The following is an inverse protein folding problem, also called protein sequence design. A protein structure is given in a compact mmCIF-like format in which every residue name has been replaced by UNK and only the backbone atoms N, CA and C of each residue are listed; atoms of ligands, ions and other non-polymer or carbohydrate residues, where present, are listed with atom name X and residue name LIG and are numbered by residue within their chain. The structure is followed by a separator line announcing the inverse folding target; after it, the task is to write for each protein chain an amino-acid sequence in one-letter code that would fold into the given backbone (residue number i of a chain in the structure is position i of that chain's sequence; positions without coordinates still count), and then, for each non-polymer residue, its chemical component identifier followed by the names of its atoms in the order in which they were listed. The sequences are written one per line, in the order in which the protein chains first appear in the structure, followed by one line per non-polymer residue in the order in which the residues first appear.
data_IF_802970967030
#
_entry.id   IF_802970967030
#
_cell.length_a   1.000
_cell.length_b   1.000
_cell.length_c   1.000
_cell.angle_alpha   90.00
_cell.angle_beta   90.00
_cell.angle_gamma   90.00
#
_symmetry.space_group_name_H-M   'P 1'
#
loop_
_entity.id
_entity.type
_entity.pdbx_description
1 polymer ?
#
# COMPACT_ATOMS: atom_id res chain seq x y z
N UNK A 1 -23.11 47.99 19.35
CA UNK A 1 -23.09 47.33 20.53
C UNK A 1 -22.17 46.07 20.25
N UNK A 2 -21.16 45.73 21.19
CA UNK A 2 -20.11 45.06 20.49
C UNK A 2 -20.35 44.15 21.87
N UNK A 3 -20.91 43.71 21.55
CA UNK A 3 -20.94 41.99 22.34
C UNK A 3 -20.19 41.13 22.48
N UNK A 4 -19.10 41.13 24.08
CA UNK A 4 -17.81 40.74 24.03
C UNK A 4 -17.97 39.44 23.53
N UNK A 5 -16.74 38.67 22.83
CA UNK A 5 -16.74 37.54 21.96
C UNK A 5 -16.88 36.22 23.05
N UNK A 6 -16.25 36.86 24.08
CA UNK A 6 -17.23 35.86 25.62
C UNK A 6 -18.76 35.63 26.19
N UNK A 7 -19.57 36.62 25.78
CA UNK A 7 -20.94 37.15 25.80
C UNK A 7 -21.87 36.31 24.70
N UNK A 8 -20.82 36.56 23.48
CA UNK A 8 -21.29 35.70 22.84
C UNK A 8 -21.09 33.52 22.90
N UNK A 9 -20.21 33.20 22.95
CA UNK A 9 -20.16 31.84 23.29
C UNK A 9 -20.78 31.25 24.36
N UNK A 10 -20.97 32.13 25.68
CA UNK A 10 -21.97 31.41 26.12
C UNK A 10 -23.43 31.23 26.11
N UNK A 11 -23.96 31.68 24.89
CA UNK A 11 -25.60 32.09 24.57
C UNK A 11 -25.36 30.71 23.30
N UNK A 12 -24.09 30.07 23.02
CA UNK A 12 -24.10 29.03 22.11
C UNK A 12 -23.92 27.98 22.65
N UNK A 13 -23.74 27.91 23.92
CA UNK A 13 -23.56 26.39 24.62
C UNK A 13 -25.18 25.79 25.06
N UNK A 14 -25.78 26.94 24.39
CA UNK A 14 -27.61 26.44 25.13
C UNK A 14 -28.12 26.20 23.59
N UNK A 15 -27.65 26.05 22.78
CA UNK A 15 -27.59 25.16 21.28
C UNK A 15 -27.10 24.37 21.20
N UNK A 16 -27.28 23.03 21.51
CA UNK A 16 -27.02 21.46 21.07
C UNK A 16 -27.43 21.57 19.43
N UNK A 17 -26.59 20.71 18.94
CA UNK A 17 -26.75 20.46 17.56
C UNK A 17 -27.05 21.62 16.37
N UNK A 18 -27.08 22.76 17.04
CA UNK A 18 -27.62 23.84 16.14
C UNK A 18 -26.49 24.10 14.89
N UNK A 19 -26.51 23.91 13.89
CA UNK A 19 -25.69 23.76 12.72
C UNK A 19 -25.05 25.39 12.25
N UNK A 20 -25.78 26.41 12.42
CA UNK A 20 -25.33 27.83 12.90
C UNK A 20 -24.51 28.08 13.93
N UNK A 21 -24.69 27.95 14.69
CA UNK A 21 -23.75 27.71 15.99
C UNK A 21 -22.55 27.04 15.82
N UNK A 22 -22.53 25.75 15.35
CA UNK A 22 -21.74 25.29 14.98
C UNK A 22 -20.22 26.01 13.95
N UNK A 23 -20.80 25.93 12.97
CA UNK A 23 -20.55 26.91 11.56
C UNK A 23 -19.73 28.16 12.23
N UNK A 24 -20.24 28.88 13.05
CA UNK A 24 -20.06 30.25 13.29
C UNK A 24 -18.71 29.75 14.56
N UNK A 25 -18.30 28.70 15.36
CA UNK A 25 -17.89 28.25 15.89
C UNK A 25 -16.46 27.77 15.34
N UNK A 26 -16.51 26.95 14.03
CA UNK A 26 -15.29 26.87 13.70
C UNK A 26 -14.97 27.92 12.58
N UNK A 27 -15.45 29.28 12.55
CA UNK A 27 -15.29 30.13 12.12
C UNK A 27 -14.85 31.03 12.67
N UNK A 28 -14.81 31.39 13.99
CA UNK A 28 -14.18 31.91 15.07
C UNK A 28 -12.47 31.01 15.49
N UNK A 29 -12.38 29.62 15.33
CA UNK A 29 -12.28 28.61 15.42
C UNK A 29 -10.53 28.88 14.70
N UNK A 30 -11.07 29.12 13.28
CA UNK A 30 -9.84 29.63 12.56
C UNK A 30 -9.62 30.89 12.26
N UNK A 31 -10.39 31.98 12.93
CA UNK A 31 -9.74 33.35 12.56
C UNK A 31 -8.78 33.68 13.55
N UNK A 32 -8.72 33.24 14.80
CA UNK A 32 -8.22 34.04 15.85
C UNK A 32 -6.93 32.95 16.22
N UNK A 33 -5.94 33.75 16.98
CA UNK A 33 -5.11 33.03 17.35
C UNK A 33 -4.79 33.48 18.82
N UNK A 34 -5.98 33.86 19.43
CA UNK A 34 -5.99 33.96 20.96
C UNK A 34 -6.11 32.24 21.51
N UNK A 35 -5.07 32.04 22.19
CA UNK A 35 -5.30 30.46 22.38
C UNK A 35 -6.34 30.34 23.36
N UNK A 36 -7.03 31.63 24.65
CA UNK A 36 -7.72 31.14 25.80
C UNK A 36 -9.23 31.31 24.57
N UNK A 37 -9.61 32.40 23.79
CA UNK A 37 -10.73 32.06 22.88
C UNK A 37 -10.99 30.47 21.98
N UNK A 38 -9.26 30.08 21.60
CA UNK A 38 -9.18 28.85 21.07
C UNK A 38 -9.67 27.46 21.95
N UNK A 39 -9.17 27.89 23.05
CA UNK A 39 -9.69 26.33 24.18
C UNK A 39 -10.84 26.91 24.67
N UNK A 40 -11.65 27.66 24.76
CA UNK A 40 -13.08 28.06 24.89
C UNK A 40 -13.65 27.53 23.82
N UNK A 41 -13.58 28.13 22.02
CA UNK A 41 -14.26 27.28 21.07
C UNK A 41 -14.83 26.11 21.15
N UNK A 42 -13.01 25.20 21.29
CA UNK A 42 -13.06 23.73 21.56
C UNK A 42 -13.55 23.33 22.51
N UNK A 43 -13.60 23.60 23.51
CA UNK A 43 -14.64 23.06 24.65
C UNK A 43 -16.15 23.26 24.23
N UNK A 44 -16.70 24.51 23.95
CA UNK A 44 -17.98 24.29 23.50
C UNK A 44 -18.51 23.58 22.59
N UNK A 45 -17.60 23.40 21.09
CA UNK A 45 -17.87 22.42 19.75
C UNK A 45 -17.94 21.12 20.30
N UNK A 46 -17.24 20.62 21.98
CA UNK A 46 -17.14 19.58 22.29
C UNK A 46 -18.48 19.13 23.23
N UNK A 47 -19.14 20.18 23.88
CA UNK A 47 -20.21 20.32 24.04
C UNK A 47 -21.63 20.00 23.20
N UNK A 48 -21.61 21.00 22.11
CA UNK A 48 -22.96 21.05 21.04
C UNK A 48 -22.28 20.54 19.97
N UNK A 49 -21.47 19.62 19.47
CA UNK A 49 -21.13 19.32 18.20
C UNK A 49 -20.68 17.92 18.00
N UNK A 50 -21.35 16.81 18.96
CA UNK A 50 -21.48 15.54 18.85
C UNK A 50 -22.01 14.91 17.85
N UNK A 51 -21.24 14.01 17.07
CA UNK A 51 -21.39 13.77 15.76
C UNK A 51 -21.50 14.62 14.59
N UNK A 52 -20.83 15.54 14.76
CA UNK A 52 -20.97 16.58 13.91
C UNK A 52 -19.40 16.22 12.72
N UNK A 53 -19.19 16.36 11.31
CA UNK A 53 -18.27 16.08 10.99
C UNK A 53 -17.59 17.12 10.43
N UNK A 54 -17.67 18.51 10.68
CA UNK A 54 -17.43 19.82 10.06
C UNK A 54 -16.55 20.28 11.14
N UNK A 55 -17.37 20.15 12.46
CA UNK A 55 -16.53 20.04 14.05
C UNK A 55 -15.39 19.07 14.40
N UNK A 56 -15.37 18.22 13.92
CA UNK A 56 -14.55 16.72 14.04
C UNK A 56 -13.39 17.16 12.98
N UNK A 57 -13.66 17.40 11.39
CA UNK A 57 -12.77 18.18 10.53
C UNK A 57 -12.08 19.41 10.98
N UNK A 58 -12.35 20.13 11.58
CA UNK A 58 -11.91 21.63 12.01
C UNK A 58 -11.48 21.46 13.14
N UNK A 59 -11.74 20.51 14.50
CA UNK A 59 -10.89 20.21 15.18
C UNK A 59 -9.83 19.28 15.19
N UNK A 60 -9.93 18.65 13.91
CA UNK A 60 -8.39 17.81 13.67
C UNK A 60 -7.55 18.85 13.02
N UNK A 61 -8.34 19.91 12.18
CA UNK A 61 -7.16 20.82 11.55
C UNK A 61 -6.58 21.54 12.89
N UNK A 62 -7.28 22.42 13.46
CA UNK A 62 -7.03 22.72 14.37
C UNK A 62 -5.76 21.93 15.42
N UNK A 63 -6.30 20.78 15.34
CA UNK A 63 -4.92 20.32 16.44
C UNK A 63 -3.70 19.83 15.71
N UNK A 64 -3.71 19.86 14.28
CA UNK A 64 -2.56 19.06 12.98
C UNK A 64 -1.61 20.86 13.30
N UNK A 65 -2.42 22.15 13.67
CA UNK A 65 -1.70 23.59 13.28
C UNK A 65 -0.99 24.00 14.67
N UNK A 66 -1.32 23.47 15.75
CA UNK A 66 -1.01 23.93 17.06
C UNK A 66 0.13 22.58 17.54
N UNK A 67 1.50 23.47 18.59
CA UNK A 67 2.47 22.95 19.23
C UNK A 67 2.24 23.13 20.47
N UNK A 68 0.82 23.39 20.95
CA UNK A 68 0.61 23.39 22.57
C UNK A 68 0.40 21.95 22.78
N UNK A 69 0.82 21.64 23.95
CA UNK A 69 0.45 20.15 24.14
C UNK A 69 -0.61 20.11 24.91
N UNK A 70 -1.01 21.11 25.64
CA UNK A 70 -2.15 21.00 26.74
C UNK A 70 -3.80 21.19 25.89
N UNK A 71 -3.48 21.95 24.36
CA UNK A 71 -4.52 22.24 23.62
C UNK A 71 -4.70 21.23 22.99
N UNK A 72 -3.28 20.08 22.32
CA UNK A 72 -3.36 19.10 21.93
C UNK A 72 -4.13 17.98 22.57
N UNK A 73 -3.62 17.86 24.00
CA UNK A 73 -4.38 17.10 24.89
C UNK A 73 -5.93 17.40 25.06
N UNK A 74 -6.18 18.89 25.35
CA UNK A 74 -7.67 18.94 25.59
C UNK A 74 -8.72 18.74 24.30
N UNK A 75 -8.12 18.88 22.99
CA UNK A 75 -8.73 19.13 21.41
C UNK A 75 -8.79 17.09 21.67
N UNK A 76 -7.56 16.43 21.68
CA UNK A 76 -7.47 14.76 21.81
C UNK A 76 -9.21 14.41 22.49
N UNK A 77 -9.10 14.57 23.87
CA UNK A 77 -10.26 14.67 25.04
C UNK A 77 -11.24 15.06 23.98
N UNK A 78 -11.79 16.10 23.60
CA UNK A 78 -12.99 16.32 23.00
C UNK A 78 -13.65 15.49 21.35
N UNK A 79 -12.55 15.40 20.65
CA UNK A 79 -12.63 14.63 19.70
C UNK A 79 -13.01 13.27 20.21
N UNK A 80 -12.74 12.47 20.90
CA UNK A 80 -13.03 11.39 21.29
C UNK A 80 -14.48 11.53 22.14
N UNK A 81 -14.60 12.69 22.53
CA UNK A 81 -16.18 12.30 23.09
C UNK A 81 -17.31 13.09 22.11
N UNK A 82 -17.28 13.59 21.10
CA UNK A 82 -17.88 13.85 19.91
C UNK A 82 -17.88 12.91 19.28
N UNK A 83 -17.32 11.62 19.39
CA UNK A 83 -17.05 10.70 18.52
C UNK A 83 -18.29 9.92 17.94
N UNK A 84 -19.37 9.97 18.49
CA UNK A 84 -20.58 9.31 18.34
C UNK A 84 -21.39 9.98 16.82
N UNK A 85 -21.09 8.60 15.99
CA UNK A 85 -21.95 8.49 14.76
C UNK A 85 -20.70 8.89 13.33
N UNK A 86 -19.38 8.69 13.76
CA UNK A 86 -18.14 9.64 12.48
C UNK A 86 -17.01 7.90 13.22
N UNK A 87 -16.74 7.00 13.52
CA UNK A 87 -15.71 6.47 14.30
C UNK A 87 -14.37 6.05 12.73
N UNK A 88 -14.79 6.49 11.87
CA UNK A 88 -13.81 6.23 10.64
C UNK A 88 -13.01 7.84 10.62
N UNK A 89 -13.76 8.71 10.51
CA UNK A 89 -12.76 9.97 10.32
C UNK A 89 -12.29 10.72 11.50
N UNK A 90 -12.57 9.87 12.39
CA UNK A 90 -12.02 10.21 13.96
C UNK A 90 -10.57 9.01 13.94
N UNK A 91 -10.83 8.19 13.51
CA UNK A 91 -9.82 7.02 13.45
C UNK A 91 -8.74 7.83 12.76
N UNK A 92 -8.91 8.20 11.71
CA UNK A 92 -7.95 8.51 10.93
C UNK A 92 -7.09 10.22 11.40
N UNK A 93 -8.05 10.87 11.90
CA UNK A 93 -7.72 12.23 12.85
C UNK A 93 -6.58 11.69 13.80
N UNK A 94 -7.27 10.53 14.69
CA UNK A 94 -6.22 10.27 16.45
C UNK A 94 -5.01 9.40 15.45
N UNK A 95 -4.87 8.38 14.44
CA UNK A 95 -4.11 7.61 13.92
C UNK A 95 -2.66 8.84 13.82
N UNK A 96 -2.93 10.12 12.62
CA UNK A 96 -2.50 11.23 12.16
C UNK A 96 -1.91 12.29 13.67
N UNK A 97 -2.85 11.85 14.72
CA UNK A 97 -1.96 12.85 15.85
C UNK A 97 -0.69 11.37 16.31
N UNK A 98 -1.22 10.11 16.47
CA UNK A 98 -0.33 9.11 17.52
C UNK A 98 1.10 9.90 16.26
N UNK A 99 1.08 9.98 15.29
CA UNK A 99 2.06 10.05 14.15
C UNK A 99 3.09 11.36 14.65
N UNK A 100 2.41 12.66 14.83
CA UNK A 100 3.11 13.60 14.64
C UNK A 100 3.69 14.35 16.56
N UNK A 101 2.91 13.61 17.13
CA UNK A 101 2.86 14.11 18.74
C UNK A 101 4.17 13.80 19.47
N UNK A 102 4.77 14.49 19.81
CA UNK A 102 6.26 13.75 21.09
C UNK A 102 5.85 13.74 22.50
N UNK A 103 4.51 14.65 22.70
CA UNK A 103 3.87 14.31 24.17
C UNK A 103 3.74 12.66 24.27
N UNK A 104 4.06 11.83 25.58
CA UNK A 104 3.66 10.65 25.88
C UNK A 104 2.15 10.62 26.43
N UNK A 105 1.47 11.64 27.26
CA UNK A 105 0.11 11.65 27.54
C UNK A 105 -0.62 11.69 26.39
N UNK A 106 -0.30 12.38 25.36
CA UNK A 106 -0.99 12.57 24.11
C UNK A 106 -1.17 11.23 23.52
N UNK A 107 -0.21 10.80 23.51
CA UNK A 107 -0.03 9.28 22.77
C UNK A 107 -0.94 8.33 23.42
N UNK A 108 -0.47 8.31 24.74
CA UNK A 108 -1.60 7.00 25.45
C UNK A 108 -3.14 7.71 25.53
N UNK A 109 -3.43 8.76 25.53
CA UNK A 109 -4.62 9.11 25.26
C UNK A 109 -5.40 8.56 23.77
N UNK A 110 -4.80 9.20 23.11
CA UNK A 110 -5.21 8.71 21.66
C UNK A 110 -5.39 6.72 21.40
N UNK A 111 -4.13 6.25 22.43
CA UNK A 111 -4.50 4.59 21.96
C UNK A 111 -5.62 4.77 22.56
N UNK A 112 -5.86 5.23 24.03
CA UNK A 112 -7.34 4.68 24.68
C UNK A 112 -8.43 5.21 24.06
N UNK A 113 -8.60 6.14 23.00
CA UNK A 113 -9.89 6.91 22.40
C UNK A 113 -9.92 5.74 21.37
N UNK A 114 -8.62 5.33 20.40
CA UNK A 114 -8.79 4.65 19.56
C UNK A 114 -9.48 3.27 19.82
N UNK A 115 -8.75 2.33 21.00
CA UNK A 115 -8.97 1.18 21.96
C UNK A 115 -10.59 1.17 22.67
N UNK A 116 -11.15 2.16 22.37
CA UNK A 116 -12.91 2.22 22.57
C UNK A 116 -13.54 2.56 21.22
N UNK A 117 -13.15 3.47 20.07
CA UNK A 117 -14.06 3.85 18.99
C UNK A 117 -13.77 3.01 18.08
N UNK A 118 -12.70 2.59 18.05
CA UNK A 118 -12.35 1.36 16.90
C UNK A 118 -13.59 -0.20 17.01
N UNK A 119 -13.99 0.31 15.72
CA UNK A 119 -15.60 -1.03 15.73
C UNK A 119 -14.90 -1.97 14.90
N UNK A 120 -15.57 -3.27 14.88
CA UNK A 120 -14.56 -4.24 13.50
C UNK A 120 -15.08 -3.74 12.19
N UNK A 121 -15.92 -2.95 11.71
CA UNK A 121 -16.16 -2.19 10.45
C UNK A 121 -14.77 -1.58 10.31
N UNK A 122 -14.02 -0.67 11.64
CA UNK A 122 -12.80 0.12 11.43
C UNK A 122 -11.34 -0.62 11.61
N UNK A 123 -11.79 -1.28 12.38
CA UNK A 123 -10.14 -2.28 12.91
C UNK A 123 -9.29 -2.37 11.57
N UNK A 124 -9.86 -2.64 10.21
CA UNK A 124 -8.95 -3.09 8.99
C UNK A 124 -7.98 -1.63 8.49
N UNK A 125 -8.83 -0.60 8.11
CA UNK A 125 -8.39 0.56 8.46
C UNK A 125 -7.52 1.02 9.07
N UNK A 126 -7.61 0.66 10.97
CA UNK A 126 -6.77 1.51 11.55
C UNK A 126 -5.40 0.34 11.61
N UNK A 127 -5.58 -1.29 11.38
CA UNK A 127 -4.16 -1.83 11.24
C UNK A 127 -3.65 -1.47 9.71
N UNK A 128 -4.19 -1.22 9.21
CA UNK A 128 -3.12 -1.35 7.45
C UNK A 128 -2.39 0.79 7.60
N UNK A 129 -3.19 1.62 8.56
CA UNK A 129 -2.45 2.62 9.02
C UNK A 129 -1.58 2.75 9.90
N UNK A 130 -1.64 1.71 10.42
CA UNK A 130 -0.41 1.50 12.34
C UNK A 130 0.29 0.73 11.43
N UNK A 131 0.57 -0.16 10.88
CA UNK A 131 1.63 -1.39 10.51
C UNK A 131 3.06 -0.87 10.27
N UNK A 132 3.26 0.32 9.34
CA UNK A 132 3.93 0.88 8.75
C UNK A 132 5.13 1.71 10.04
N UNK A 133 4.13 1.92 11.39
CA UNK A 133 5.12 2.47 12.62
C UNK A 133 5.90 0.76 13.16
N UNK A 134 5.71 0.13 13.47
CA UNK A 134 6.05 -1.68 13.35
C UNK A 134 6.91 -2.03 12.77
N UNK A 135 8.10 -0.95 12.51
CA UNK A 135 9.71 -1.57 12.09
C UNK A 135 10.93 -0.78 12.71
N UNK A 136 11.49 -1.73 12.73
CA UNK A 136 12.81 -1.10 13.93
C UNK A 136 13.52 0.29 13.87
N UNK A 137 13.15 0.70 12.97
CA UNK A 137 13.20 1.92 12.73
C UNK A 137 12.62 3.18 13.57
N UNK A 138 11.31 3.18 14.01
CA UNK A 138 10.66 3.17 14.47
C UNK A 138 10.89 2.91 16.17
N UNK A 139 10.89 1.62 16.05
CA UNK A 139 11.38 1.18 17.69
C UNK A 139 12.54 1.38 18.00
N UNK A 140 13.61 1.77 17.18
CA UNK A 140 14.79 2.50 18.02
C UNK A 140 14.47 4.31 17.88
N UNK A 141 13.90 4.98 17.35
CA UNK A 141 13.61 6.58 17.16
C UNK A 141 13.01 6.97 17.98
N UNK A 142 11.79 6.24 18.14
CA UNK A 142 10.71 6.57 18.63
C UNK A 142 9.73 5.53 19.32
N UNK A 143 10.45 4.67 20.26
CA UNK A 143 9.65 3.67 21.26
C UNK A 143 8.82 4.04 21.79
N UNK A 144 8.25 4.95 22.02
CA UNK A 144 6.68 5.35 22.12
C UNK A 144 5.44 5.18 21.60
N UNK A 145 6.07 5.57 19.99
CA UNK A 145 5.13 5.10 18.91
C UNK A 145 5.07 3.66 18.75
N UNK A 146 6.00 3.79 18.72
CA UNK A 146 6.22 1.87 18.09
C UNK A 146 5.21 0.99 19.43
N UNK A 147 5.25 1.22 20.71
CA UNK A 147 3.84 0.69 21.81
C UNK A 147 3.21 0.87 21.59
N UNK A 148 2.85 2.26 21.57
CA UNK A 148 1.67 2.23 21.35
C UNK A 148 0.50 2.04 19.71
N UNK A 149 1.05 2.07 19.16
CA UNK A 149 0.84 1.63 17.33
C UNK A 149 0.50 -0.15 17.52
N UNK A 150 1.69 -0.70 18.30
CA UNK A 150 1.57 -2.08 18.71
C UNK A 150 0.38 -2.57 19.65
N UNK A 151 0.16 -1.68 20.74
CA UNK A 151 -1.43 -2.31 21.90
C UNK A 151 -2.65 -1.81 20.78
N UNK A 152 -2.43 -0.67 20.37
CA UNK A 152 -3.76 -1.04 19.39
C UNK A 152 -3.80 -2.21 18.05
N UNK A 153 -2.48 -2.44 17.64
CA UNK A 153 -2.66 -3.81 16.49
C UNK A 153 -2.95 -4.81 17.54
N UNK A 154 -2.60 -5.23 18.64
CA UNK A 154 -3.02 -6.22 19.69
C UNK A 154 -4.26 -5.83 20.18
N UNK A 155 -4.74 -5.07 20.48
CA UNK A 155 -6.38 -5.22 20.59
C UNK A 155 -7.25 -5.03 19.31
N UNK A 156 -6.95 -4.29 17.65
CA UNK A 156 -7.48 -5.06 16.67
C UNK A 156 -7.75 -6.58 16.82
N UNK A 157 -6.09 -6.82 17.07
CA UNK A 157 -6.25 -8.60 16.43
C UNK A 157 -7.42 -9.12 17.37
N UNK A 158 -7.38 -8.69 18.61
CA UNK A 158 -8.21 -9.54 19.93
C UNK A 158 -9.59 -9.35 19.16
N UNK A 159 -10.14 -8.57 18.42
CA UNK A 159 -11.39 -8.46 18.15
C UNK A 159 -11.68 -8.85 16.97
N UNK A 160 -11.00 -9.09 16.16
CA UNK A 160 -11.12 -9.25 14.86
C UNK A 160 -10.91 -11.02 14.19
N UNK A 161 -11.64 -11.38 13.42
CA UNK A 161 -11.18 -12.86 12.90
C UNK A 161 -9.67 -12.56 12.30
N UNK A 162 -9.06 -13.89 11.96
CA UNK A 162 -7.67 -13.87 12.02
C UNK A 162 -7.27 -13.67 10.06
N UNK A 163 -8.27 -13.76 9.29
CA UNK A 163 -8.20 -13.58 7.66
C UNK A 163 -8.65 -12.20 7.52
N UNK A 164 -9.20 -11.63 8.16
CA UNK A 164 -9.57 -10.06 7.89
C UNK A 164 -8.59 -9.44 8.54
N UNK A 165 -7.53 -9.94 9.74
CA UNK A 165 -6.56 -9.16 10.62
C UNK A 165 -5.33 -9.62 9.55
N UNK A 166 -4.84 -10.64 8.50
CA UNK A 166 -4.57 -10.88 7.79
C UNK A 166 -4.46 -10.05 6.53
N UNK A 167 -5.52 -9.75 5.92
CA UNK A 167 -5.77 -9.17 5.12
C UNK A 167 -5.43 -7.11 5.09
N UNK A 168 -5.80 -6.89 6.16
CA UNK A 168 -5.11 -5.89 7.09
C UNK A 168 -4.21 -5.33 7.08
N UNK A 169 -3.81 -6.78 7.33
CA UNK A 169 -1.72 -5.90 7.56
C UNK A 169 -1.43 -6.15 6.46
N UNK A 170 -1.73 -7.22 5.28
CA UNK A 170 -1.01 -7.32 4.16
C UNK A 170 -1.56 -6.23 3.21
N UNK A 171 -2.88 -5.65 3.29
CA UNK A 171 -3.36 -4.85 1.82
C UNK A 171 -3.64 -3.91 2.24
N UNK A 172 -3.70 -2.54 1.45
CA UNK A 172 -4.28 -1.54 1.66
C UNK A 172 -5.57 -1.57 1.33
N UNK A 173 -6.53 -1.10 2.08
CA UNK A 173 -7.75 -0.95 1.82
C UNK A 173 -8.24 0.37 0.87
N UNK A 174 -8.33 -0.24 -0.89
CA UNK A 174 -8.89 0.68 -1.26
C UNK A 174 -10.58 0.13 -1.39
N UNK A 175 -11.22 1.42 -0.29
CA UNK A 175 -12.37 1.47 -0.11
C UNK A 175 -13.48 1.31 -1.79
N UNK A 176 -14.60 1.08 -1.27
CA UNK A 176 -15.58 1.06 -2.60
C UNK A 176 -17.20 1.41 -1.08
N UNK A 177 -17.43 2.34 -1.54
CA UNK A 177 -18.93 2.49 -0.71
C UNK A 177 -19.98 1.79 -1.66
N UNK A 178 -21.52 2.23 -1.07
CA UNK A 178 -22.14 0.76 -0.75
C UNK A 178 -23.35 0.69 -1.87
N UNK A 179 -23.82 -0.44 -1.81
CA UNK A 179 -25.18 -1.36 -1.75
C UNK A 179 -25.64 -3.19 -1.76
N UNK A 180 -26.70 -3.00 -1.71
CA UNK A 180 -27.46 -3.70 -0.42
C UNK A 180 -27.67 -5.19 -1.49
N UNK A 181 -28.04 -6.25 -0.64
CA UNK A 181 -27.89 -7.75 -0.01
C UNK A 181 -28.49 -8.68 -1.46
N UNK A 182 -27.97 -9.75 -0.92
CA UNK A 182 -29.40 -11.36 -1.02
C UNK A 182 -28.25 -12.47 -1.14
N UNK A 183 -27.78 -13.45 -0.38
CA UNK A 183 -28.95 -14.71 0.03
C UNK A 183 -28.03 -15.55 -0.96
N UNK A 184 -27.65 -17.06 -0.57
CA UNK A 184 -27.60 -18.40 -0.54
C UNK A 184 -26.96 -18.74 -1.85
N UNK A 185 -25.81 -19.06 -2.36
CA UNK A 185 -25.54 -19.45 -3.64
C UNK A 185 -23.61 -19.88 -3.71
N UNK A 186 -23.69 -21.17 -3.42
CA UNK A 186 -21.76 -21.78 -3.94
C UNK A 186 -21.72 -21.09 -5.04
N UNK A 187 -20.65 -20.45 -5.92
CA UNK A 187 -19.94 -19.76 -7.04
C UNK A 187 -19.10 -18.66 -6.82
N UNK A 188 -18.16 -18.52 -6.48
CA UNK A 188 -16.90 -17.57 -6.75
C UNK A 188 -18.08 -16.23 -7.20
N UNK A 189 -16.87 -15.51 -6.31
CA UNK A 189 -17.48 -13.73 -6.00
C UNK A 189 -15.65 -13.47 -6.42
N UNK A 190 -15.89 -12.48 -7.46
CA UNK A 190 -14.75 -11.68 -7.93
C UNK A 190 -13.77 -11.09 -6.73
N UNK A 191 -12.84 -10.13 -7.49
CA UNK A 191 -11.75 -9.42 -6.54
C UNK A 191 -10.78 -10.49 -5.30
N UNK A 192 -10.08 -11.09 -5.89
CA UNK A 192 -8.45 -11.42 -5.96
C UNK A 192 -8.61 -10.61 -7.09
N UNK A 193 -7.72 -9.46 -7.61
CA UNK A 193 -7.12 -9.28 -9.08
C UNK A 193 -5.96 -9.85 -8.20
N UNK A 194 -5.69 -11.36 -8.78
CA UNK A 194 -4.27 -11.93 -8.40
C UNK A 194 -3.85 -11.58 -9.56
N UNK A 195 -2.88 -10.35 -9.89
CA UNK A 195 -2.15 -10.20 -10.57
C UNK A 195 -1.96 -11.34 -11.82
N UNK A 196 -3.03 -11.08 -12.35
CA UNK A 196 -2.84 -12.15 -14.12
C UNK A 196 -1.37 -12.20 -14.25
N UNK A 197 -0.50 -13.29 -14.50
CA UNK A 197 0.39 -13.12 -14.90
C UNK A 197 0.53 -13.64 -16.82
N UNK A 198 -0.56 -13.86 -17.20
CA UNK A 198 -0.73 -13.38 -18.60
C UNK A 198 -0.71 -11.76 -18.70
N UNK A 199 -1.21 -11.01 -18.25
CA UNK A 199 -0.30 -9.26 -18.47
C UNK A 199 0.92 -8.90 -17.93
N UNK A 200 1.53 -9.81 -17.27
CA UNK A 200 2.61 -9.29 -16.88
C UNK A 200 3.80 -8.48 -17.43
N UNK A 201 3.52 -8.96 -18.73
CA UNK A 201 4.68 -8.36 -19.64
C UNK A 201 4.15 -6.84 -20.22
N UNK A 202 2.93 -6.20 -20.12
CA UNK A 202 1.93 -5.48 -20.32
C UNK A 202 1.89 -4.23 -18.78
N UNK A 203 1.92 -4.73 -18.10
CA UNK A 203 2.12 -3.79 -16.70
C UNK A 203 3.54 -3.93 -16.76
N UNK A 204 4.84 -4.95 -16.62
CA UNK A 204 5.89 -4.32 -17.04
C UNK A 204 6.46 -3.29 -17.83
N UNK A 205 5.68 -3.34 -19.02
CA UNK A 205 5.98 -1.61 -20.13
C UNK A 205 5.49 -1.05 -19.75
N UNK A 206 4.50 -0.89 -18.74
CA UNK A 206 3.57 0.24 -18.81
C UNK A 206 4.67 0.99 -17.39
N UNK A 207 4.88 0.21 -16.76
CA UNK A 207 5.88 1.02 -15.55
C UNK A 207 7.11 1.17 -16.32
N UNK A 208 7.94 0.83 -16.70
CA UNK A 208 9.08 0.59 -17.65
C UNK A 208 9.07 2.38 -17.93
N UNK A 209 7.65 2.58 -18.85
CA UNK A 209 7.62 3.69 -19.64
C UNK A 209 7.37 5.21 -18.52
N UNK A 210 6.72 4.73 -17.21
CA UNK A 210 6.36 5.86 -15.79
C UNK A 210 8.04 6.35 -15.31
N UNK A 211 9.24 5.03 -15.49
CA UNK A 211 10.54 5.03 -14.68
C UNK A 211 11.06 5.42 -16.22
N UNK A 212 11.07 5.78 -16.97
CA UNK A 212 12.39 6.00 -18.34
C UNK A 212 13.29 4.96 -18.48
N UNK A 213 12.61 3.69 -17.88
CA UNK A 213 13.72 2.73 -17.85
C UNK A 213 13.70 2.13 -19.11
N UNK A 214 12.53 2.21 -20.10
CA UNK A 214 12.90 1.65 -21.09
C UNK A 214 13.41 2.24 -22.26
N UNK A 215 14.74 3.25 -22.50
CA UNK A 215 15.10 3.88 -22.81
C UNK A 215 16.64 3.02 -23.07
N UNK A 216 16.84 2.60 -21.89
CA UNK A 216 17.86 1.72 -21.85
C UNK A 216 17.67 0.49 -21.41
N UNK A 217 16.60 -0.15 -21.38
CA UNK A 217 16.41 -1.53 -21.28
C UNK A 217 15.47 -2.28 -21.95
N UNK A 218 16.06 -3.52 -22.87
CA UNK A 218 15.37 -4.46 -23.55
C UNK A 218 14.15 -5.32 -22.88
N UNK A 219 13.57 -5.14 -22.42
CA UNK A 219 12.90 -6.35 -21.46
C UNK A 219 12.14 -7.42 -22.48
N UNK A 220 12.13 -8.95 -22.04
CA UNK A 220 11.88 -10.10 -22.92
C UNK A 220 11.47 -11.28 -22.06
N UNK A 221 9.86 -10.99 -21.63
CA UNK A 221 9.23 -11.77 -20.79
C UNK A 221 8.72 -13.29 -21.55
N UNK A 222 9.33 -14.21 -21.11
CA UNK A 222 9.03 -15.49 -22.16
C UNK A 222 8.17 -16.32 -20.72
N UNK A 223 7.04 -16.66 -21.63
CA UNK A 223 6.27 -17.40 -20.61
C UNK A 223 6.75 -19.17 -21.14
N UNK A 224 6.42 -19.36 -20.28
CA UNK A 224 7.19 -21.20 -19.75
C UNK A 224 6.28 -22.29 -19.96
N UNK A 225 5.36 -21.59 -19.45
CA UNK A 225 3.83 -22.51 -19.99
C UNK A 225 3.30 -22.83 -21.06
N UNK A 226 4.04 -22.71 -22.19
CA UNK A 226 4.04 -23.09 -23.74
C UNK A 226 4.95 -23.72 -24.24
N UNK A 227 6.00 -24.28 -23.18
CA UNK A 227 6.80 -25.30 -23.51
C UNK A 227 6.86 -26.40 -23.54
N UNK A 228 6.47 -27.33 -24.72
CA UNK A 228 6.42 -28.30 -24.99
C UNK A 228 7.59 -29.56 -24.48
N UNK A 229 8.97 -29.06 -24.73
CA UNK A 229 10.02 -29.78 -24.27
C UNK A 229 10.61 -29.15 -23.27
N UNK A 230 10.56 -29.24 -21.50
CA UNK A 230 10.95 -28.61 -20.66
C UNK A 230 12.49 -28.82 -20.56
N UNK A 231 12.71 -29.77 -20.51
CA UNK A 231 14.55 -30.06 -21.05
C UNK A 231 15.36 -29.19 -21.92
N UNK A 232 14.78 -28.71 -22.88
CA UNK A 232 15.23 -28.03 -23.96
C UNK A 232 14.08 -27.49 -25.25
N UNK A 233 13.82 -26.14 -24.29
CA UNK A 233 12.51 -25.36 -24.79
C UNK A 233 13.19 -24.12 -26.09
N UNK A 234 14.31 -24.48 -26.92
CA UNK A 234 14.96 -23.48 -27.59
C UNK A 234 14.50 -23.10 -28.29
N UNK A 235 13.39 -23.79 -29.15
CA UNK A 235 12.56 -23.45 -30.18
C UNK A 235 11.20 -22.62 -29.66
N UNK A 236 11.15 -23.34 -28.58
CA UNK A 236 9.61 -22.19 -27.99
C UNK A 236 10.25 -21.26 -27.60
N UNK A 237 11.24 -20.97 -26.88
CA UNK A 237 12.13 -19.52 -26.26
C UNK A 237 12.46 -18.58 -27.62
N UNK A 238 12.73 -19.28 -28.68
CA UNK A 238 13.25 -18.52 -29.96
C UNK A 238 12.01 -18.07 -30.46
N UNK A 239 10.57 -18.62 -30.50
CA UNK A 239 9.37 -18.35 -31.36
C UNK A 239 9.14 -17.40 -30.58
N UNK A 240 8.68 -16.80 -28.93
CA UNK A 240 8.87 -16.27 -28.13
C UNK A 240 9.15 -14.69 -28.37
N UNK A 241 11.01 -15.06 -28.86
CA UNK A 241 11.86 -13.90 -29.39
C UNK A 241 11.34 -13.13 -30.65
N UNK A 242 10.86 -13.86 -31.49
CA UNK A 242 10.30 -13.02 -32.68
C UNK A 242 9.07 -12.65 -32.51
N UNK A 243 8.02 -13.14 -31.78
CA UNK A 243 6.52 -12.33 -31.26
C UNK A 243 7.30 -10.35 -30.68
N UNK A 244 8.33 -10.87 -30.13
CA UNK A 244 8.91 -9.66 -29.30
C UNK A 244 9.98 -8.62 -30.03
N UNK A 245 9.85 -8.57 -31.93
CA UNK A 245 10.26 -8.13 -32.95
C UNK A 245 12.21 -8.14 -33.00
N UNK A 246 12.94 -9.48 -32.21
CA UNK A 246 14.14 -9.83 -32.12
C UNK A 246 14.32 -10.06 -33.82
N UNK A 247 15.30 -10.08 -34.51
CA UNK A 247 16.49 -10.33 -35.70
C UNK A 247 15.98 -12.10 -35.65
N UNK A 248 15.83 -12.33 -37.02
CA UNK A 248 15.77 -13.25 -37.03
C UNK A 248 17.04 -14.00 -37.22
N UNK A 249 17.72 -15.09 -36.87
CA UNK A 249 18.51 -15.76 -36.78
C UNK A 249 19.16 -16.33 -38.22
N UNK A 250 20.43 -15.68 -38.66
CA UNK A 250 20.27 -15.40 -40.14
C UNK A 250 20.42 -16.73 -41.06
N UNK A 251 19.96 -18.14 -40.45
CA UNK A 251 20.69 -19.63 -41.22
C UNK A 251 19.96 -20.48 -40.90
N UNK A 252 19.30 -20.61 -39.49
CA UNK A 252 18.11 -21.58 -39.08
C UNK A 252 17.75 -21.07 -37.88
N UNK A 253 16.70 -21.68 -37.55
CA UNK A 253 15.89 -21.48 -35.94
C UNK A 253 16.70 -22.39 -34.71
N UNK A 254 17.19 -22.11 -34.00
CA UNK A 254 18.33 -22.73 -32.72
C UNK A 254 17.68 -23.96 -32.29
N UNK A 255 17.53 -24.81 -32.06
CA UNK A 255 17.30 -26.26 -31.69
C UNK A 255 17.55 -26.81 -30.07
N UNK A 256 18.68 -25.90 -30.14
CA UNK A 256 18.97 -26.64 -28.75
C UNK A 256 19.79 -25.61 -28.27
N UNK A 257 19.71 -25.42 -26.65
CA UNK A 257 20.26 -24.41 -25.47
C UNK A 257 21.46 -23.65 -26.01
N UNK A 258 22.38 -24.17 -26.58
CA UNK A 258 23.54 -23.39 -26.60
C UNK A 258 23.50 -22.88 -27.92
N UNK A 259 22.55 -23.05 -29.04
CA UNK A 259 22.24 -22.57 -30.41
C UNK A 259 21.63 -20.91 -30.06
N UNK A 260 20.92 -21.27 -28.83
CA UNK A 260 20.16 -20.28 -28.20
C UNK A 260 20.79 -19.41 -27.35
N UNK A 261 21.69 -19.84 -26.63
CA UNK A 261 22.99 -18.98 -25.72
C UNK A 261 23.13 -18.21 -27.22
N UNK A 262 24.32 -18.50 -27.83
CA UNK A 262 24.70 -18.17 -29.20
C UNK A 262 24.00 -17.07 -29.83
N UNK A 263 23.12 -16.90 -29.88
CA UNK A 263 21.56 -15.98 -30.29
C UNK A 263 21.72 -15.06 -29.90
N UNK A 264 21.68 -15.27 -27.99
CA UNK A 264 21.16 -14.19 -26.83
C UNK A 264 22.35 -13.39 -26.88
N UNK A 265 23.93 -13.75 -27.32
CA UNK A 265 25.11 -13.36 -26.75
C UNK A 265 24.80 -12.31 -27.89
N UNK A 266 24.47 -12.98 -29.17
CA UNK A 266 24.35 -11.70 -30.38
C UNK A 266 23.83 -10.91 -30.63
N UNK A 267 22.37 -10.73 -29.92
CA UNK A 267 21.56 -9.87 -29.56
C UNK A 267 21.79 -8.98 -28.83
N UNK A 268 22.37 -9.27 -27.42
CA UNK A 268 23.35 -7.97 -26.52
C UNK A 268 24.24 -7.33 -27.18
N UNK A 269 24.98 -7.46 -28.43
CA UNK A 269 25.95 -7.26 -29.04
C UNK A 269 25.49 -6.20 -29.72
N UNK A 270 24.20 -6.69 -30.07
CA UNK A 270 23.81 -5.64 -31.78
C UNK A 270 22.73 -4.31 -30.84
N UNK A 271 22.30 -4.97 -30.01
CA UNK A 271 21.32 -3.90 -29.11
C UNK A 271 22.02 -2.57 -28.80
N UNK A 272 21.74 -1.70 -28.81
CA UNK A 272 22.04 -0.46 -27.35
C UNK A 272 21.36 -0.18 -26.30
N UNK A 273 20.13 -1.15 -26.23
CA UNK A 273 19.88 -1.39 -25.15
C UNK A 273 20.36 -2.27 -24.74
N UNK A 274 20.37 -2.84 -22.94
CA UNK A 274 20.45 -4.16 -22.26
C UNK A 274 19.25 -4.83 -21.98
N UNK A 275 19.85 -5.81 -22.94
CA UNK A 275 18.23 -7.31 -22.92
C UNK A 275 18.26 -7.71 -21.57
N UNK A 276 17.21 -7.87 -20.84
CA UNK A 276 16.74 -8.75 -20.22
C UNK A 276 16.01 -9.81 -20.11
N UNK A 277 16.12 -10.81 -20.11
CA UNK A 277 15.38 -11.68 -19.84
C UNK A 277 14.68 -12.51 -18.56
N UNK A 278 12.75 -12.22 -18.15
CA UNK A 278 12.22 -12.23 -17.34
C UNK A 278 11.29 -13.85 -17.70
N UNK A 279 11.52 -14.80 -16.83
CA UNK A 279 10.94 -15.76 -17.32
C UNK A 279 9.91 -16.23 -16.40
N UNK A 280 8.56 -16.07 -16.94
CA UNK A 280 7.39 -16.28 -15.72
C UNK A 280 6.79 -17.65 -16.48
N UNK A 281 5.20 -18.17 -15.45
CA UNK A 281 4.86 -19.25 -16.10
C UNK A 281 3.13 -18.86 -15.83
N UNK A 282 2.67 -18.71 -16.68
CA UNK A 282 1.10 -18.78 -16.39
C UNK A 282 0.38 -19.62 -15.85
N UNK A 283 0.08 -19.05 -14.59
CA UNK A 283 -0.98 -19.94 -13.56
C UNK A 283 -2.32 -20.89 -13.96
N UNK A 284 -3.25 -19.87 -15.47
CA UNK A 284 -4.19 -20.40 -16.04
C UNK A 284 -3.75 -21.61 -16.87
N UNK A 285 -2.68 -21.88 -17.17
CA UNK A 285 -2.39 -23.01 -18.04
C UNK A 285 -2.17 -24.54 -18.03
N UNK A 286 -2.69 -25.49 -18.15
CA UNK A 286 -3.57 -26.73 -17.23
C UNK A 286 -2.66 -27.79 -17.11
N UNK A 287 -0.98 -27.27 -17.62
CA UNK A 287 0.28 -28.37 -17.80
C UNK A 287 0.98 -27.75 -17.55
N UNK A 288 1.31 -27.15 -16.26
CA UNK A 288 2.59 -26.35 -15.89
C UNK A 288 3.53 -27.21 -15.36
N UNK A 289 4.28 -28.30 -15.95
CA UNK A 289 5.34 -29.17 -15.80
C UNK A 289 6.20 -27.32 -15.33
N UNK A 290 6.82 -27.20 -13.80
CA UNK A 290 7.77 -26.61 -13.61
C UNK A 290 8.93 -26.31 -14.43
N UNK A 291 9.61 -25.59 -14.45
CA UNK A 291 10.98 -25.62 -15.35
C UNK A 291 12.04 -26.81 -14.85
N UNK A 292 12.46 -27.52 -15.72
CA UNK A 292 13.30 -28.76 -15.74
C UNK A 292 14.73 -27.72 -14.58
N UNK A 293 15.76 -29.05 -13.81
CA UNK A 293 16.70 -28.76 -13.43
C UNK A 293 17.21 -28.58 -14.04
N UNK A 294 17.64 -29.40 -15.65
CA UNK A 294 18.58 -29.03 -16.37
C UNK A 294 18.34 -27.91 -17.17
N UNK A 295 17.40 -27.37 -17.33
CA UNK A 295 16.96 -26.04 -18.34
C UNK A 295 17.79 -25.03 -17.26
N UNK A 296 17.01 -25.14 -15.71
CA UNK A 296 17.74 -23.99 -15.00
C UNK A 296 19.68 -23.79 -14.91
N UNK A 297 20.23 -25.04 -14.60
CA UNK A 297 21.30 -25.29 -14.85
C UNK A 297 21.93 -24.79 -16.06
N UNK A 298 21.34 -24.90 -17.32
CA UNK A 298 21.94 -24.64 -18.73
C UNK A 298 21.55 -22.69 -18.89
N UNK A 299 20.89 -21.93 -18.16
CA UNK A 299 20.23 -20.84 -18.13
C UNK A 299 21.36 -20.34 -17.16
N UNK A 300 21.81 -20.47 -16.19
CA UNK A 300 23.26 -20.14 -15.51
C UNK A 300 24.48 -20.42 -16.02
N UNK A 301 24.41 -20.96 -17.09
CA UNK A 301 25.40 -20.73 -18.12
C UNK A 301 25.35 -19.46 -18.99
N UNK A 302 24.33 -18.93 -19.36
CA UNK A 302 23.94 -17.79 -20.50
C UNK A 302 24.70 -16.32 -19.58
N UNK A 303 25.18 -15.60 -20.51
CA UNK A 303 25.77 -14.61 -20.06
C UNK A 303 24.37 -12.74 -20.27
N UNK A 304 24.23 -12.33 -18.77
CA UNK A 304 23.53 -11.32 -19.36
C UNK A 304 22.73 -10.91 -17.85
N UNK A 305 21.35 -10.65 -18.51
CA UNK A 305 20.58 -10.06 -16.60
C UNK A 305 19.30 -11.53 -16.95
N UNK A 306 19.33 -12.44 -16.24
CA UNK A 306 18.32 -13.29 -16.08
C UNK A 306 17.49 -13.31 -15.07
N UNK A 307 15.92 -13.57 -15.16
CA UNK A 307 15.45 -13.66 -13.74
C UNK A 307 14.10 -14.76 -14.00
N UNK A 308 13.97 -14.90 -13.42
CA UNK A 308 12.79 -16.15 -12.90
C UNK A 308 11.55 -15.47 -11.60
N UNK A 309 10.38 -15.79 -12.55
CA UNK A 309 9.17 -15.73 -11.45
C UNK A 309 8.62 -17.18 -11.21
N UNK A 310 8.77 -18.03 -9.89
CA UNK A 310 8.31 -19.14 -9.80
C UNK A 310 8.44 -19.32 -8.13
N UNK A 311 7.50 -20.27 -8.06
CA UNK A 311 7.44 -21.24 -6.35
C UNK A 311 8.11 -21.73 -5.65
N UNK A 312 9.28 -21.88 -6.40
CA UNK A 312 10.49 -22.66 -6.73
C UNK A 312 11.73 -21.79 -6.76
N UNK A 313 12.31 -20.85 -5.85
CA UNK A 313 13.33 -19.96 -5.95
C UNK A 313 14.66 -20.63 -6.36
N UNK A 314 15.62 -20.36 -7.13
CA UNK A 314 17.20 -21.07 -7.90
C UNK A 314 18.00 -20.20 -6.75
N UNK A 315 19.10 -20.81 -6.19
CA UNK A 315 19.75 -20.31 -5.60
C UNK A 315 20.70 -19.47 -6.05
N UNK A 316 21.22 -19.34 -7.29
CA UNK A 316 21.89 -18.62 -7.93
C UNK A 316 21.42 -17.80 -8.67
N UNK A 317 19.85 -17.26 -9.31
CA UNK A 317 19.44 -16.90 -10.16
C UNK A 317 18.67 -15.90 -8.90
N UNK A 318 18.39 -14.47 -9.88
CA UNK A 318 17.84 -13.67 -9.11
C UNK A 318 16.02 -13.99 -9.76
N UNK A 319 15.32 -14.49 -8.44
CA UNK A 319 13.56 -14.95 -8.46
C UNK A 319 13.13 -14.20 -7.66
N UNK A 320 11.73 -14.53 -7.82
CA UNK A 320 10.80 -13.89 -7.51
C UNK A 320 9.46 -15.03 -7.23
N UNK A 321 8.56 -14.31 -6.14
CA UNK A 321 7.25 -15.09 -5.91
C UNK A 321 6.31 -14.65 -6.91
N UNK A 322 5.15 -15.69 -7.39
CA UNK A 322 4.65 -15.15 -8.34
C UNK A 322 3.23 -14.59 -7.55
N UNK A 323 3.54 -14.91 -6.18
CA UNK A 323 2.13 -14.73 -5.25
C UNK A 323 2.71 -13.38 -4.31
N UNK A 324 3.71 -12.80 -4.98
CA UNK A 324 4.42 -11.81 -4.07
C UNK A 324 3.28 -10.61 -4.31
N UNK A 325 2.56 -9.93 -3.52
CA UNK A 325 1.76 -8.50 -3.77
C UNK A 325 2.92 -7.29 -4.01
N UNK A 326 3.99 -7.12 -3.84
CA UNK A 326 4.79 -6.14 -4.29
C UNK A 326 5.36 -7.04 -5.46
N UNK A 327 5.65 -7.48 -6.10
CA UNK A 327 6.07 -8.96 -7.58
C UNK A 327 6.58 -7.92 -7.93
N UNK A 328 5.56 -6.52 -9.02
CA UNK A 328 5.75 -5.92 -9.91
C UNK A 328 7.16 -4.69 -9.39
N UNK A 329 6.99 -3.99 -8.45
CA UNK A 329 7.94 -3.10 -7.95
C UNK A 329 8.87 -3.61 -7.32
N UNK A 330 9.27 -5.04 -6.70
CA UNK A 330 9.99 -5.67 -6.28
C UNK A 330 11.21 -5.58 -7.88
N UNK A 331 10.52 -6.45 -9.15
CA UNK A 331 10.99 -6.33 -10.64
C UNK A 331 11.78 -5.32 -10.91
N UNK A 332 11.12 -4.07 -11.04
CA UNK A 332 11.23 -2.39 -11.43
C UNK A 332 12.61 -2.52 -10.26
N UNK A 333 12.47 -2.26 -9.14
CA UNK A 333 13.58 -1.78 -8.00
C UNK A 333 15.10 -2.99 -8.29
N UNK A 334 14.87 -3.95 -8.70
CA UNK A 334 15.73 -4.95 -9.07
C UNK A 334 16.54 -4.80 -10.93
N UNK A 335 15.42 -4.36 -11.57
CA UNK A 335 15.75 -3.67 -12.98
C UNK A 335 16.76 -2.21 -12.87
N UNK A 336 16.23 -1.48 -11.95
CA UNK A 336 16.50 -0.10 -11.73
C UNK A 336 18.61 -0.18 -10.99
N UNK A 337 18.41 -1.54 -10.14
CA UNK A 337 19.62 -1.85 -9.86
C UNK A 337 20.84 -2.14 -10.54
N UNK A 338 19.95 -2.96 -11.66
CA UNK A 338 20.89 -3.74 -12.65
C UNK A 338 21.21 -2.72 -14.12
N UNK A 339 20.40 -1.55 -13.73
CA UNK A 339 21.18 -0.43 -15.13
C UNK A 339 21.95 0.48 -14.20
N UNK A 340 21.71 0.73 -13.07
CA UNK A 340 23.01 2.02 -12.11
C UNK A 340 24.39 0.84 -11.99
N UNK A 341 23.94 -0.46 -12.06
CA UNK A 341 25.55 -1.22 -11.98
C UNK A 341 26.12 -1.90 -13.15
N UNK A 342 25.53 -1.40 -14.81
CA UNK A 342 25.90 -2.21 -15.92
C UNK A 342 26.68 -0.39 -16.15
#
# INVERSE_FOLDING_TARGET
MRISVKESLTVWVKLPGNPKAIAALIAILSATNDEDIRRRVTNILGEIATGNPEAIAALTAFLSATNDEDIRQSVTNILGKIATGNPEAIATALIGILSTTNDKSTRWQVTQILNKIVQNDQIPSVVSALQHFLCDQTHETNFDLYENSLEIILNCAQNLPYPTFYQAWHHQLTTPHPEVPETTGVGSTPFTQSLNLADLPKILDARLVETQLIESLQLICIDTSKFIDSDNPALDIYGQFLDKNCPQHPNHAPETLAQLKFYWNQLGRHSDKHPILIFYQDPTSPAAQGLSPTFLDALTRFDGTICLITDSPHPTMPSFLPQDPYLIQTIITWLQRTVLEA
#
